data_IF_387258461912
#
_entry.id   IF_387258461912
#
_cell.length_a   1.000
_cell.length_b   1.000
_cell.length_c   1.000
_cell.angle_alpha   90.00
_cell.angle_beta   90.00
_cell.angle_gamma   90.00
#
_symmetry.space_group_name_H-M   'P 1'
#
loop_
_entity.id
_entity.type
_entity.pdbx_description
1 polymer ?
#
# COMPACT_ATOMS: atom_id res chain seq x y z
N UNK A 1 21.02 26.65 72.23
CA UNK A 1 20.58 26.43 70.46
C UNK A 1 19.84 25.37 69.92
N UNK A 2 18.88 25.49 69.90
CA UNK A 2 17.69 24.24 69.65
C UNK A 2 17.92 23.79 68.22
N UNK A 3 18.40 23.46 67.12
CA UNK A 3 18.38 23.07 66.20
C UNK A 3 16.90 22.30 65.56
N UNK A 4 16.11 22.40 65.09
CA UNK A 4 14.64 22.13 64.21
C UNK A 4 15.25 21.38 63.12
N UNK A 5 15.45 20.30 62.92
CA UNK A 5 15.20 19.41 61.70
C UNK A 5 14.33 19.19 61.12
N UNK A 6 13.93 20.13 60.07
CA UNK A 6 12.97 19.58 58.80
C UNK A 6 12.94 18.60 57.78
N UNK A 7 12.21 17.49 58.36
CA UNK A 7 12.38 16.74 57.48
C UNK A 7 10.96 16.86 56.50
N UNK A 8 11.96 17.17 55.22
CA UNK A 8 11.05 16.95 53.89
C UNK A 8 10.44 15.76 53.36
N UNK A 9 9.00 15.05 53.35
CA UNK A 9 8.63 13.78 52.52
C UNK A 9 8.41 14.27 51.20
N UNK A 10 9.01 13.62 50.91
CA UNK A 10 9.01 13.12 49.46
C UNK A 10 8.25 12.63 48.64
N UNK A 11 6.65 12.98 48.89
CA UNK A 11 5.92 11.82 48.17
C UNK A 11 6.07 11.68 46.86
N UNK A 12 6.17 10.35 46.69
CA UNK A 12 6.38 10.02 44.64
C UNK A 12 5.24 9.40 44.73
N UNK A 13 4.70 9.95 43.82
CA UNK A 13 3.37 9.39 44.14
C UNK A 13 4.07 8.30 42.41
N UNK A 14 3.85 6.89 42.71
CA UNK A 14 3.99 5.93 41.86
C UNK A 14 2.55 5.60 41.04
N UNK A 15 2.54 6.37 39.81
CA UNK A 15 1.17 6.03 39.19
C UNK A 15 1.51 4.84 39.07
N UNK A 16 0.91 3.67 39.71
CA UNK A 16 0.25 2.30 38.98
C UNK A 16 -0.33 2.69 37.70
N UNK A 17 0.30 2.95 36.63
CA UNK A 17 -0.19 2.81 35.22
C UNK A 17 -0.41 1.56 34.70
N UNK A 18 -1.86 1.03 34.94
CA UNK A 18 -2.32 -0.32 34.03
C UNK A 18 -2.35 0.32 32.96
N UNK A 19 -1.68 -0.95 31.82
CA UNK A 19 -2.11 -0.65 30.29
C UNK A 19 -3.61 -0.76 30.05
N UNK A 20 -4.54 -0.41 29.21
CA UNK A 20 -5.32 0.12 28.44
C UNK A 20 -5.69 -1.34 27.94
N UNK A 21 -6.45 -2.17 28.01
CA UNK A 21 -7.20 -3.34 27.30
C UNK A 21 -7.50 -3.00 25.89
N UNK A 22 -6.88 -3.25 24.56
CA UNK A 22 -8.20 -2.66 23.35
C UNK A 22 -8.27 -3.73 23.18
N UNK A 23 -10.24 -4.05 22.56
CA UNK A 23 -10.92 -5.18 21.90
C UNK A 23 -10.67 -5.41 20.69
N UNK A 24 -9.35 -5.66 20.29
CA UNK A 24 -8.85 -5.53 18.84
C UNK A 24 -7.82 -6.77 19.09
N UNK A 25 -8.19 -7.84 17.96
CA UNK A 25 -7.04 -8.83 17.95
C UNK A 25 -5.98 -8.33 17.88
N UNK A 26 -4.87 -9.07 18.45
CA UNK A 26 -3.22 -8.73 18.58
C UNK A 26 -2.45 -8.38 17.28
N UNK A 27 -3.02 -9.20 15.97
CA UNK A 27 -2.73 -9.34 14.87
C UNK A 27 -3.60 -8.19 13.51
N UNK A 28 -4.39 -7.84 14.09
CA UNK A 28 -5.41 -6.66 13.53
C UNK A 28 -4.32 -5.32 13.57
N UNK A 29 -4.49 -4.07 12.58
CA UNK A 29 -4.69 -2.52 12.64
C UNK A 29 -5.30 -2.32 14.21
N UNK A 30 -4.61 -1.58 14.67
CA UNK A 30 -5.75 -1.46 16.00
C UNK A 30 -6.11 0.14 15.98
N UNK A 31 -6.02 0.73 14.93
CA UNK A 31 -6.78 1.57 14.36
C UNK A 31 -8.05 1.69 13.83
N UNK A 32 -8.39 0.16 13.34
CA UNK A 32 -9.59 -0.58 12.92
C UNK A 32 -10.67 -1.03 13.95
N UNK A 33 -11.67 -0.63 13.36
CA UNK A 33 -13.26 -1.07 14.28
C UNK A 33 -13.84 -2.06 13.63
N UNK A 34 -13.95 -2.67 12.09
CA UNK A 34 -14.70 -3.26 11.52
C UNK A 34 -14.23 -4.55 10.53
N UNK A 35 -12.85 -4.42 10.69
CA UNK A 35 -11.89 -4.94 9.30
C UNK A 35 -10.28 -5.24 9.89
N UNK A 36 -10.01 -6.49 10.10
CA UNK A 36 -8.56 -6.22 10.84
C UNK A 36 -7.39 -5.77 9.81
N UNK A 37 -7.18 -5.94 8.70
CA UNK A 37 -6.03 -5.24 7.98
C UNK A 37 -6.11 -3.27 7.74
N UNK A 38 -8.28 -2.62 8.23
CA UNK A 38 -8.21 -1.36 8.13
C UNK A 38 -7.86 -0.88 9.47
N UNK A 39 -7.41 0.31 9.56
CA UNK A 39 -7.11 1.64 7.95
C UNK A 39 -5.85 0.65 7.38
N UNK A 40 -6.35 0.41 5.69
CA UNK A 40 -5.02 -0.06 5.01
C UNK A 40 -4.59 1.34 4.06
N UNK A 41 -3.36 1.78 3.56
CA UNK A 41 -2.06 1.11 4.18
C UNK A 41 -1.61 1.57 5.42
N UNK A 42 -1.23 0.78 6.33
CA UNK A 42 -1.05 1.48 7.79
C UNK A 42 0.76 0.85 8.32
N UNK A 43 1.25 1.76 9.20
CA UNK A 43 2.69 2.18 9.96
C UNK A 43 2.24 0.54 10.49
N UNK A 44 0.97 0.46 11.28
CA UNK A 44 1.10 -0.80 11.75
C UNK A 44 1.73 -2.06 11.53
N UNK A 45 1.84 -2.31 10.25
CA UNK A 45 2.25 -3.47 9.73
C UNK A 45 3.66 -2.95 8.68
N UNK A 46 3.85 -1.76 9.45
CA UNK A 46 6.02 -1.24 9.04
C UNK A 46 6.92 -2.11 10.18
N UNK A 47 8.09 -1.86 9.96
CA UNK A 47 9.37 -2.14 10.82
C UNK A 47 10.11 -1.43 10.75
N UNK A 48 11.35 -1.00 11.70
CA UNK A 48 12.01 -0.42 11.50
C UNK A 48 13.20 -1.37 10.42
N UNK A 49 14.08 -0.94 9.13
CA UNK A 49 14.85 -1.46 8.72
C UNK A 49 15.71 -0.36 8.06
N UNK A 50 17.29 -0.57 8.86
CA UNK A 50 18.27 0.33 8.04
C UNK A 50 18.60 0.03 6.83
N UNK A 51 18.27 -1.23 6.03
CA UNK A 51 19.21 -1.62 5.23
C UNK A 51 18.17 -1.42 3.76
N UNK A 52 17.09 -1.23 4.37
CA UNK A 52 16.43 -0.40 3.19
C UNK A 52 16.79 1.27 2.39
N UNK A 53 16.06 1.30 1.30
CA UNK A 53 16.19 2.93 1.00
C UNK A 53 15.03 3.80 1.52
N UNK A 54 13.85 3.31 2.46
CA UNK A 54 13.12 3.98 3.43
C UNK A 54 13.36 3.92 4.93
N UNK A 55 14.12 2.86 5.10
CA UNK A 55 14.11 2.79 6.01
C UNK A 55 13.25 2.17 7.02
N UNK A 56 12.60 1.31 6.23
CA UNK A 56 11.18 0.39 6.78
C UNK A 56 11.32 -0.77 5.57
N UNK A 57 10.15 -1.55 6.35
CA UNK A 57 9.85 -2.92 5.81
C UNK A 57 8.61 -3.13 5.99
N UNK A 58 8.07 -3.74 5.12
CA UNK A 58 6.55 -4.62 5.48
C UNK A 58 6.81 -6.01 6.35
N UNK A 59 5.75 -6.01 7.49
CA UNK A 59 5.92 -6.99 8.60
C UNK A 59 4.43 -7.12 9.09
N UNK A 60 3.56 -7.72 7.66
CA UNK A 60 2.22 -8.06 7.72
C UNK A 60 1.68 -9.48 8.73
N UNK A 61 1.33 -9.82 9.79
CA UNK A 61 1.05 -11.18 10.09
C UNK A 61 0.56 -11.80 9.22
N UNK A 62 1.08 -13.34 9.22
CA UNK A 62 0.62 -14.36 8.42
C UNK A 62 -0.88 -14.63 8.65
N UNK A 63 -1.65 -14.46 10.11
CA UNK A 63 -2.96 -14.60 10.09
C UNK A 63 -3.78 -13.18 9.91
N UNK A 64 -3.28 -12.02 9.78
CA UNK A 64 -3.59 -10.64 9.72
C UNK A 64 -4.63 -10.62 8.12
N UNK A 65 -4.55 -11.45 7.35
CA UNK A 65 -4.61 -11.16 6.17
C UNK A 65 -6.05 -12.14 5.68
N UNK A 66 -7.00 -11.29 5.01
CA UNK A 66 -8.31 -12.12 4.53
C UNK A 66 -8.12 -13.28 4.03
N UNK A 67 -8.78 -14.76 4.76
CA UNK A 67 -9.05 -15.89 4.28
C UNK A 67 -9.90 -16.01 3.19
N UNK A 68 -9.24 -16.40 2.18
CA UNK A 68 -10.09 -16.65 0.74
C UNK A 68 -11.72 -17.51 0.97
N UNK A 69 -11.90 -17.49 -0.07
CA UNK A 69 -13.37 -18.23 -0.55
C UNK A 69 -12.80 -20.14 -0.59
N UNK A 70 -11.77 -20.39 -0.05
CA UNK A 70 -11.39 -21.68 0.23
C UNK A 70 -10.26 -22.00 1.02
N UNK A 71 -10.84 -21.23 2.30
CA UNK A 71 -10.15 -20.85 3.53
C UNK A 71 -8.27 -21.44 3.23
N UNK A 72 -7.76 -20.55 2.24
CA UNK A 72 -6.73 -20.87 1.85
C UNK A 72 -5.89 -19.30 2.62
N UNK A 73 -5.03 -19.77 3.54
CA UNK A 73 -4.48 -18.29 3.85
C UNK A 73 -3.48 -17.93 3.04
N UNK A 74 -3.53 -16.94 3.00
CA UNK A 74 -2.57 -15.99 2.09
C UNK A 74 -1.23 -15.48 2.63
N UNK A 75 -0.31 -16.23 2.16
CA UNK A 75 1.09 -15.93 2.75
C UNK A 75 1.43 -14.25 2.67
N UNK A 76 1.80 -13.70 3.56
CA UNK A 76 2.46 -12.48 3.36
C UNK A 76 3.87 -12.19 3.31
N UNK A 77 4.63 -12.88 2.63
CA UNK A 77 6.33 -13.35 2.60
C UNK A 77 6.58 -12.31 1.31
N UNK A 78 6.06 -12.37 0.60
CA UNK A 78 6.01 -11.43 -0.85
C UNK A 78 5.85 -10.04 -0.48
N UNK A 79 4.83 -9.48 0.63
CA UNK A 79 4.58 -7.96 0.99
C UNK A 79 5.87 -7.60 1.46
N UNK A 80 5.98 -9.23 2.73
CA UNK A 80 7.43 -8.65 3.68
C UNK A 80 8.56 -8.28 3.35
N UNK A 81 9.20 -8.77 2.05
CA UNK A 81 10.09 -8.35 1.03
C UNK A 81 10.18 -6.90 0.93
N UNK A 82 9.31 -6.04 0.49
CA UNK A 82 8.82 -4.21 0.07
C UNK A 82 9.70 -3.49 1.50
N UNK A 83 10.27 -2.38 1.02
CA UNK A 83 10.47 -1.19 2.04
C UNK A 83 9.00 -0.39 2.47
N UNK A 84 8.08 -0.50 1.53
CA UNK A 84 6.80 0.37 2.07
C UNK A 84 5.78 -0.25 1.27
N UNK A 85 4.69 0.55 0.88
CA UNK A 85 3.14 0.12 0.85
C UNK A 85 3.25 0.52 -0.93
N UNK A 86 2.55 -0.24 -2.13
CA UNK A 86 2.15 0.73 -3.30
C UNK A 86 2.11 2.44 -3.39
N UNK A 87 2.76 3.02 -4.34
CA UNK A 87 2.40 4.22 -4.52
C UNK A 87 1.08 4.41 -5.24
N UNK A 88 0.17 3.21 -5.92
CA UNK A 88 -0.73 3.09 -6.17
C UNK A 88 -2.17 2.46 -5.52
N UNK A 89 -1.69 2.55 -4.13
CA UNK A 89 -2.75 1.30 -3.70
C UNK A 89 -4.08 2.12 -3.02
N UNK A 90 -4.75 1.58 -2.89
CA UNK A 90 -6.22 2.35 -2.22
C UNK A 90 -5.78 2.29 -0.84
N UNK A 91 -6.21 3.49 -0.07
CA UNK A 91 -6.04 3.73 0.99
C UNK A 91 -7.45 4.14 1.07
N UNK A 92 -8.15 3.13 2.56
CA UNK A 92 -9.02 2.58 2.70
C UNK A 92 -9.34 2.27 4.63
N UNK A 93 -10.92 2.85 5.06
CA UNK A 93 -11.37 2.07 6.05
C UNK A 93 -12.49 1.94 6.22
N UNK A 94 -12.92 1.44 7.13
CA UNK A 94 -14.57 0.66 7.67
C UNK A 94 -14.49 1.34 9.04
N UNK A 95 -16.26 2.02 9.02
CA UNK A 95 -16.76 2.22 10.14
C UNK A 95 -18.09 0.65 10.61
N UNK A 96 -18.23 0.68 11.56
CA UNK A 96 -19.35 0.30 12.12
C UNK A 96 -21.17 0.93 11.75
N UNK A 97 -21.73 0.49 10.82
CA UNK A 97 -22.87 0.92 10.15
C UNK A 97 -22.85 1.97 8.69
N UNK A 98 -21.05 1.82 8.51
CA UNK A 98 -21.36 2.58 7.21
C UNK A 98 -21.17 4.12 7.77
N UNK A 99 -20.41 4.98 6.50
CA UNK A 99 -20.54 6.40 6.18
C UNK A 99 -21.60 7.21 5.27
N UNK A 100 -21.94 8.31 5.43
CA UNK A 100 -22.41 8.77 4.38
C UNK A 100 -21.61 9.46 3.03
N UNK A 101 -21.86 9.54 2.01
CA UNK A 101 -21.33 10.29 0.91
C UNK A 101 -21.60 11.63 0.86
N UNK A 102 -22.11 12.59 2.28
CA UNK A 102 -22.48 13.70 1.80
C UNK A 102 -21.21 14.31 2.73
N UNK A 103 -21.04 15.43 1.45
CA UNK A 103 -19.73 16.24 1.78
C UNK A 103 -18.33 15.71 1.33
N UNK A 104 -18.31 14.20 0.78
CA UNK A 104 -16.86 13.82 0.74
C UNK A 104 -16.39 14.33 -0.83
N UNK A 105 -15.42 14.41 -1.33
CA UNK A 105 -14.20 14.68 -2.26
C UNK A 105 -14.72 13.80 -3.78
N UNK A 106 -15.73 14.49 -4.42
CA UNK A 106 -16.41 12.96 -5.35
C UNK A 106 -15.26 13.28 -6.38
N UNK A 107 -15.48 12.37 -7.48
CA UNK A 107 -14.00 11.78 -8.84
C UNK A 107 -14.26 13.25 -9.74
N UNK A 108 -15.27 13.55 -9.83
CA UNK A 108 -15.33 14.75 -10.58
C UNK A 108 -15.15 16.42 -10.42
N UNK A 109 -14.90 16.29 -8.53
CA UNK A 109 -14.69 17.51 -7.81
C UNK A 109 -13.54 17.46 -6.96
N UNK A 110 -12.72 16.46 -7.36
CA UNK A 110 -11.16 16.31 -6.28
C UNK A 110 -10.48 17.46 -5.50
N UNK A 111 -11.42 18.77 -5.93
CA UNK A 111 -10.45 19.68 -5.68
C UNK A 111 -11.56 20.06 -3.94
N UNK A 112 -12.37 19.58 -3.73
CA UNK A 112 -12.73 19.57 -2.17
C UNK A 112 -11.45 18.97 -1.38
N UNK A 113 -10.89 18.19 -1.41
CA UNK A 113 -9.76 17.09 -1.08
C UNK A 113 -8.65 18.07 -0.64
N UNK A 114 -8.64 19.41 -1.37
CA UNK A 114 -7.52 20.19 -1.07
C UNK A 114 -8.30 21.52 0.35
N UNK A 115 -9.03 22.12 0.23
CA UNK A 115 -10.25 22.65 0.80
C UNK A 115 -9.54 22.33 2.18
N UNK A 116 -9.32 23.33 2.76
CA UNK A 116 -9.21 23.65 4.05
C UNK A 116 -9.98 22.57 5.25
N UNK A 117 -11.31 22.99 4.94
CA UNK A 117 -12.99 22.32 5.82
C UNK A 117 -12.52 20.96 4.71
N UNK A 118 -11.57 20.19 4.34
CA UNK A 118 -11.78 19.05 3.64
C UNK A 118 -12.14 17.81 4.43
N UNK A 119 -13.21 17.21 4.53
CA UNK A 119 -14.00 15.96 5.76
C UNK A 119 -12.86 14.69 5.70
N UNK A 120 -12.12 14.77 4.44
CA UNK A 120 -10.68 13.83 4.33
C UNK A 120 -9.43 14.48 3.87
N UNK A 121 -8.49 13.98 4.46
CA UNK A 121 -7.33 14.38 4.01
C UNK A 121 -6.38 13.43 3.57
N UNK A 122 -5.55 13.60 2.54
CA UNK A 122 -4.09 12.86 2.36
C UNK A 122 -2.95 13.96 2.70
N UNK A 123 -2.13 14.13 3.52
CA UNK A 123 -1.00 15.00 3.55
C UNK A 123 0.17 13.85 3.14
N UNK A 124 1.27 14.66 2.80
CA UNK A 124 2.66 14.06 2.41
C UNK A 124 3.49 14.98 3.82
N UNK A 125 4.12 14.06 4.55
CA UNK A 125 4.58 14.66 5.46
C UNK A 125 5.87 15.34 5.92
N UNK A 126 6.48 14.86 4.09
CA UNK A 126 7.32 15.05 3.78
C UNK A 126 8.28 16.90 3.10
N UNK A 127 6.65 16.89 2.37
CA UNK A 127 6.58 18.21 1.81
C UNK A 127 5.40 19.10 2.76
N UNK A 128 4.49 18.78 2.85
CA UNK A 128 3.66 19.45 3.97
C UNK A 128 2.03 19.78 3.18
N UNK A 129 2.25 18.95 2.16
CA UNK A 129 1.52 19.08 1.28
C UNK A 129 0.32 18.83 0.99
N UNK A 130 -1.19 18.90 0.91
CA UNK A 130 -2.30 17.75 0.79
C UNK A 130 -2.21 17.39 -0.63
N UNK A 131 -2.85 15.74 -0.78
CA UNK A 131 -2.84 15.35 -1.58
C UNK A 131 -4.11 14.96 -2.27
N UNK A 132 -4.81 15.51 -3.54
CA UNK A 132 -5.60 15.59 -4.23
C UNK A 132 -6.24 14.06 -4.22
N UNK A 133 -7.41 14.39 -3.99
CA UNK A 133 -7.87 12.33 -3.82
C UNK A 133 -9.73 12.49 -4.44
N UNK A 134 -9.88 11.73 -4.68
CA UNK A 134 -11.97 11.38 -4.34
C UNK A 134 -11.40 10.38 -3.16
N UNK A 135 -13.08 10.35 -2.75
CA UNK A 135 -13.50 9.61 -1.77
C UNK A 135 -14.94 8.57 -2.05
N UNK A 136 -14.66 7.33 -1.97
CA UNK A 136 -15.88 6.60 -2.74
C UNK A 136 -16.14 5.42 -1.46
N UNK A 137 -17.28 5.11 -1.37
CA UNK A 137 -18.14 4.30 -0.70
C UNK A 137 -17.90 3.11 -1.45
N UNK A 138 -17.76 2.07 -1.05
CA UNK A 138 -17.47 0.07 -1.85
C UNK A 138 -19.55 0.09 -2.02
N UNK A 139 -19.69 -0.26 -3.19
CA UNK A 139 -20.97 -0.28 -3.03
C UNK A 139 -21.96 -1.96 -2.56
N UNK A 140 -20.48 -2.82 -3.10
CA UNK A 140 -20.63 -3.88 -2.22
C UNK A 140 -20.99 -4.51 -0.98
N UNK A 141 -20.94 -3.77 0.09
CA UNK A 141 -21.15 -3.76 1.69
C UNK A 141 -21.84 -3.25 1.87
N UNK A 142 -22.94 -2.29 1.93
CA UNK A 142 -23.89 -1.36 2.71
C UNK A 142 -23.57 -1.29 4.36
N UNK A 143 -23.60 -2.71 5.02
CA UNK A 143 -23.00 -2.75 6.29
C UNK A 143 -22.09 -2.68 7.38
N UNK A 144 -20.77 -2.78 5.80
CA UNK A 144 -19.42 -2.84 6.51
C UNK A 144 -18.89 -1.86 5.51
N UNK A 145 -19.17 -0.62 4.98
CA UNK A 145 -18.74 -0.50 3.48
C UNK A 145 -17.69 0.24 3.90
N UNK A 146 -16.70 0.11 3.26
CA UNK A 146 -15.58 0.67 2.62
C UNK A 146 -15.26 1.80 2.72
N UNK A 147 -15.03 2.83 3.41
CA UNK A 147 -14.38 4.05 2.62
C UNK A 147 -13.30 3.87 1.89
N UNK A 148 -12.90 4.66 0.47
CA UNK A 148 -12.02 4.56 0.16
C UNK A 148 -11.35 5.71 -0.21
N UNK A 149 -10.08 6.44 -0.64
CA UNK A 149 -8.99 7.07 -0.74
C UNK A 149 -8.66 7.47 -1.92
N UNK A 150 -8.98 7.52 -2.81
CA UNK A 150 -8.19 7.60 -4.19
C UNK A 150 -6.87 9.01 -4.91
N UNK A 151 -5.86 8.52 -4.18
CA UNK A 151 -5.33 9.44 -4.39
C UNK A 151 -5.43 10.00 -6.27
N UNK A 152 -5.50 11.34 -6.53
CA UNK A 152 -5.40 11.45 -8.23
C UNK A 152 -4.29 11.69 -9.12
N UNK A 153 -3.15 11.22 -7.72
CA UNK A 153 -1.68 11.14 -9.23
C UNK A 153 -1.41 10.02 -8.02
N UNK A 154 -0.13 8.94 -8.66
CA UNK A 154 0.63 8.36 -7.87
C UNK A 154 1.65 8.89 -6.51
N UNK A 155 1.87 8.48 -5.45
CA UNK A 155 2.20 8.78 -4.64
C UNK A 155 3.24 9.08 -5.03
N UNK A 156 4.46 9.54 -4.15
CA UNK A 156 6.07 9.79 -4.00
C UNK A 156 6.57 8.60 -3.51
N UNK A 157 7.65 8.23 -4.15
CA UNK A 157 8.46 6.91 -4.42
C UNK A 157 9.26 7.64 -2.51
N UNK A 158 9.61 7.10 -1.51
CA UNK A 158 9.86 6.98 -0.37
C UNK A 158 9.37 7.86 0.60
N UNK A 159 8.38 8.76 -0.21
CA UNK A 159 7.67 9.56 1.38
C UNK A 159 7.01 8.95 2.48
N UNK A 160 6.48 9.12 3.13
CA UNK A 160 5.55 9.36 4.58
C UNK A 160 4.23 9.84 4.34
N UNK A 161 3.15 9.29 4.27
CA UNK A 161 2.14 10.26 4.56
C UNK A 161 1.26 9.94 5.19
N UNK A 162 0.34 11.03 5.79
CA UNK A 162 -0.76 10.79 6.36
C UNK A 162 -1.95 11.21 6.30
N UNK A 163 -2.84 10.14 6.78
CA UNK A 163 -4.55 10.06 6.17
C UNK A 163 -5.06 10.47 7.78
N UNK A 164 -6.55 11.45 7.14
CA UNK A 164 -7.05 12.33 8.30
C UNK A 164 -8.73 11.90 7.98
N UNK A 165 -9.49 11.05 9.09
CA UNK A 165 -10.72 11.23 8.77
C UNK A 165 -11.24 12.38 9.70
N UNK A 166 -11.73 13.37 9.46
CA UNK A 166 -12.15 14.36 10.50
C UNK A 166 -14.19 14.12 10.82
N UNK A 167 -13.75 15.19 12.08
CA UNK A 167 -15.72 14.87 12.67
C UNK A 167 -16.43 15.50 11.53
N UNK A 168 -16.14 15.77 10.31
CA UNK A 168 -16.66 16.43 9.55
C UNK A 168 -17.86 15.35 9.05
N UNK A 169 -16.94 14.03 8.68
CA UNK A 169 -17.24 12.92 8.13
C UNK A 169 -18.29 12.25 8.92
N UNK A 170 -20.16 12.34 8.49
CA UNK A 170 -21.34 11.52 9.08
C UNK A 170 -21.05 10.28 9.00
N UNK A 171 -21.82 9.28 9.64
CA UNK A 171 -22.29 7.95 10.04
C UNK A 171 -23.24 8.36 8.77
N UNK A 172 -23.60 6.60 7.94
CA UNK A 172 -24.67 6.34 6.98
C UNK A 172 -26.38 7.06 7.65
N UNK A 173 -26.54 7.16 9.07
CA UNK A 173 -27.72 7.43 9.39
C UNK A 173 -27.59 8.60 10.10
N UNK A 174 -26.33 9.47 9.49
CA UNK A 174 -26.47 10.89 9.64
C UNK A 174 -26.25 11.47 11.34
N UNK A 175 -25.68 10.58 11.95
CA UNK A 175 -24.61 10.95 13.60
C UNK A 175 -23.43 10.78 13.07
N UNK A 176 -22.77 10.95 14.34
CA UNK A 176 -21.45 11.02 14.45
C UNK A 176 -20.58 9.45 14.26
N UNK A 177 -19.53 9.71 13.45
CA UNK A 177 -18.61 8.31 13.30
C UNK A 177 -17.88 7.73 15.06
N UNK A 178 -17.84 6.69 15.09
CA UNK A 178 -17.46 6.08 16.52
C UNK A 178 -16.01 6.34 16.29
N UNK A 179 -15.50 7.01 17.63
CA UNK A 179 -14.06 7.07 17.86
C UNK A 179 -13.13 5.94 18.23
N UNK A 180 -12.49 5.53 17.05
CA UNK A 180 -11.26 4.20 17.69
C UNK A 180 -10.89 3.81 19.01
N UNK A 181 -11.16 3.05 19.13
CA UNK A 181 -10.34 3.01 20.75
C UNK A 181 -8.39 2.71 20.52
N UNK A 182 -8.27 2.31 19.76
CA UNK A 182 -6.72 2.51 19.58
C UNK A 182 -5.79 4.06 19.15
N UNK A 183 -6.85 4.58 18.28
CA UNK A 183 -6.26 5.99 18.26
C UNK A 183 -6.86 7.01 19.27
N UNK A 184 -8.05 6.58 20.12
CA UNK A 184 -8.64 7.24 21.12
C UNK A 184 -7.05 7.18 22.14
N UNK A 185 -6.34 5.89 22.36
CA UNK A 185 -5.13 5.53 23.42
C UNK A 185 -4.13 6.31 22.75
N UNK A 186 -3.75 6.37 21.56
CA UNK A 186 -3.10 7.09 21.19
C UNK A 186 -3.11 8.42 21.39
N UNK A 187 -3.89 9.44 20.85
CA UNK A 187 -4.10 10.76 21.03
C UNK A 187 -4.29 11.28 22.44
N UNK A 188 -4.77 10.55 23.32
CA UNK A 188 -4.94 10.50 25.19
C UNK A 188 -3.89 10.11 25.47
N UNK A 189 -2.25 9.90 24.82
CA UNK A 189 -1.29 9.13 25.66
C UNK A 189 -1.42 8.12 26.49
N UNK A 190 -2.22 7.59 26.11
CA UNK A 190 -2.35 6.08 27.31
C UNK A 190 -2.09 4.84 26.75
N UNK A 191 -0.82 4.51 27.33
CA UNK A 191 -0.52 3.06 27.30
C UNK A 191 -1.25 1.74 27.49
N UNK A 192 -1.01 0.57 26.15
CA UNK A 192 -2.26 -0.35 26.01
C UNK A 192 -1.46 -1.28 26.50
N UNK A 193 -2.04 -2.47 26.08
CA UNK A 193 -1.26 -4.20 26.11
C UNK A 193 -1.47 -4.30 24.67
N UNK A 194 -1.44 -3.72 23.44
CA UNK A 194 -1.21 -3.98 22.03
C UNK A 194 -0.18 -3.44 21.26
N UNK A 195 0.73 -4.59 20.93
CA UNK A 195 2.07 -4.99 20.51
C UNK A 195 2.28 -3.82 19.03
N UNK A 196 0.97 -4.13 18.41
CA UNK A 196 1.02 -3.44 17.17
C UNK A 196 1.13 -1.79 17.30
N UNK A 197 0.27 -1.32 18.11
CA UNK A 197 -0.15 -0.06 18.80
C UNK A 197 1.11 0.74 19.45
N UNK A 198 1.57 0.15 20.26
CA UNK A 198 3.01 0.19 20.89
C UNK A 198 4.23 0.64 20.12
N UNK A 199 4.00 -0.76 19.04
CA UNK A 199 5.36 -0.38 18.24
C UNK A 199 5.14 0.84 17.19
N UNK A 200 3.98 0.88 17.22
CA UNK A 200 3.94 2.19 15.88
C UNK A 200 3.58 3.90 16.99
N UNK A 201 3.29 3.85 18.12
CA UNK A 201 3.12 4.99 18.63
C UNK A 201 3.96 6.29 18.89
N UNK A 202 5.91 5.68 18.76
CA UNK A 202 6.72 6.73 18.55
C UNK A 202 6.93 7.43 17.43
N UNK A 203 6.06 6.56 16.51
CA UNK A 203 5.94 7.82 15.12
C UNK A 203 4.99 8.52 14.76
N UNK A 204 3.85 8.07 15.78
CA UNK A 204 2.11 8.91 15.72
C UNK A 204 2.45 10.06 15.72
N UNK A 205 3.61 10.79 16.72
CA UNK A 205 3.71 11.91 17.61
C UNK A 205 3.70 12.88 16.64
N UNK A 206 4.72 12.20 15.59
CA UNK A 206 4.95 13.02 14.22
C UNK A 206 3.86 13.59 13.13
N UNK A 207 2.52 12.37 13.00
CA UNK A 207 1.38 12.43 12.18
C UNK A 207 0.68 13.70 13.20
N UNK A 208 0.48 13.83 14.34
CA UNK A 208 -0.67 14.81 15.14
C UNK A 208 0.07 16.00 14.97
N UNK A 209 1.10 15.95 14.77
CA UNK A 209 2.11 17.22 14.74
C UNK A 209 2.22 17.86 13.07
N UNK A 210 2.03 17.10 12.58
CA UNK A 210 2.09 17.39 10.79
C UNK A 210 0.77 17.60 10.03
N UNK A 211 -0.39 16.93 11.05
CA UNK A 211 -1.54 17.47 10.71
C UNK A 211 -1.93 18.60 11.21
N UNK A 212 -1.75 19.45 12.55
CA UNK A 212 -1.78 20.44 13.06
C UNK A 212 -1.13 21.63 12.61
N UNK A 213 -0.14 21.17 11.95
CA UNK A 213 0.75 21.92 11.39
C UNK A 213 -0.01 22.64 9.61
N UNK A 214 -0.64 21.44 9.04
CA UNK A 214 -1.58 21.53 7.86
C UNK A 214 -3.08 22.09 8.73
N UNK A 215 -3.30 22.59 9.68
CA UNK A 215 -4.41 23.38 10.06
C UNK A 215 -5.63 22.43 10.37
N UNK A 216 -5.42 20.97 10.49
CA UNK A 216 -6.05 20.04 11.04
C UNK A 216 -5.86 19.42 12.78
N UNK A 217 -6.39 20.20 13.81
CA UNK A 217 -6.38 20.04 14.75
C UNK A 217 -6.21 18.60 15.42
N UNK A 218 -6.34 17.81 16.83
CA UNK A 218 -6.07 16.82 17.08
C UNK A 218 -7.73 16.70 17.55
N UNK A 219 -8.39 17.41 17.92
CA UNK A 219 -9.67 17.48 18.53
C UNK A 219 -10.71 17.36 17.31
N UNK A 220 -10.38 17.68 16.01
CA UNK A 220 -11.13 17.87 14.38
C UNK A 220 -10.96 16.03 14.32
N UNK A 221 -9.97 14.95 15.07
CA UNK A 221 -9.99 14.06 13.91
C UNK A 221 -11.25 12.99 14.73
N UNK A 222 -11.83 12.43 13.98
CA UNK A 222 -12.13 10.74 14.07
C UNK A 222 -11.08 9.85 14.13
N UNK A 223 -10.28 9.80 13.17
CA UNK A 223 -8.69 9.14 13.37
C UNK A 223 -8.35 9.39 12.08
N UNK A 224 -6.77 9.23 12.65
CA UNK A 224 -5.61 9.46 11.40
C UNK A 224 -4.95 8.39 11.52
N UNK A 225 -3.94 7.80 10.88
CA UNK A 225 -2.95 7.05 10.58
C UNK A 225 -1.95 7.39 9.69
N UNK A 226 -0.42 6.79 9.41
CA UNK A 226 0.43 7.16 8.53
C UNK A 226 0.69 5.80 7.65
N UNK A 227 1.21 5.57 6.08
CA UNK A 227 2.17 4.49 6.18
C UNK A 227 3.64 5.26 5.19
N UNK A 228 4.45 4.40 4.94
CA UNK A 228 5.60 5.23 4.42
C UNK A 228 5.61 4.15 2.65
N UNK A 229 5.26 5.08 1.81
CA UNK A 229 5.54 4.72 0.15
C UNK A 229 6.38 4.13 -0.23
N UNK A 230 6.72 2.74 -0.68
CA UNK A 230 7.90 1.86 -1.13
C UNK A 230 8.76 2.78 -1.98
N UNK A 231 10.35 2.48 -2.20
CA UNK A 231 11.04 3.40 -2.85
C UNK A 231 10.87 2.65 -4.31
N UNK A 232 11.10 3.65 -5.38
CA UNK A 232 10.99 2.64 -6.47
C UNK A 232 12.59 1.56 -6.79
N UNK A 233 13.50 1.92 -6.15
CA UNK A 233 14.23 0.46 -6.08
C UNK A 233 13.75 -0.61 -5.73
N UNK A 234 13.18 -0.78 -4.93
CA UNK A 234 12.19 -1.74 -4.47
C UNK A 234 11.28 -2.47 -5.30
N UNK A 235 10.07 -1.23 -5.52
CA UNK A 235 9.23 -1.45 -6.26
C UNK A 235 9.62 -1.99 -7.76
N UNK A 236 10.90 -1.56 -8.34
CA UNK A 236 10.99 -2.07 -9.77
C UNK A 236 12.00 -3.35 -9.70
N UNK A 237 12.59 -3.92 -8.44
CA UNK A 237 13.23 -4.51 -8.19
C UNK A 237 13.73 -5.97 -9.49
N UNK A 238 12.18 -6.49 -9.29
CA UNK A 238 12.24 -7.55 -9.72
C UNK A 238 12.15 -7.82 -11.23
N UNK A 239 11.27 -6.66 -11.62
CA UNK A 239 11.22 -6.03 -13.06
C UNK A 239 12.94 -6.29 -13.93
N UNK A 240 13.88 -5.40 -13.16
CA UNK A 240 15.14 -4.83 -13.22
C UNK A 240 15.85 -6.16 -13.48
N UNK A 241 15.58 -7.08 -12.45
CA UNK A 241 16.67 -7.80 -12.47
C UNK A 241 15.95 -9.17 -13.38
N UNK A 242 14.83 -9.50 -13.31
CA UNK A 242 14.26 -10.60 -14.64
C UNK A 242 14.79 -9.77 -15.86
N UNK A 243 14.71 -8.78 -16.10
CA UNK A 243 15.32 -7.58 -17.76
C UNK A 243 16.52 -8.24 -17.99
N UNK A 244 17.50 -8.25 -16.55
CA UNK A 244 18.93 -7.97 -16.90
C UNK A 244 19.23 -9.60 -17.20
N UNK A 245 18.84 -10.41 -16.17
CA UNK A 245 18.59 -12.12 -16.66
C UNK A 245 18.20 -12.25 -17.64
N UNK A 246 17.52 -12.05 -18.23
CA UNK A 246 16.95 -12.58 -19.21
C UNK A 246 17.68 -11.73 -20.31
N UNK A 247 18.56 -10.68 -20.45
CA UNK A 247 19.29 -10.25 -22.08
C UNK A 247 20.58 -11.26 -21.69
N UNK A 248 21.27 -11.29 -20.49
CA UNK A 248 22.38 -12.39 -20.43
C UNK A 248 22.10 -14.15 -21.14
N UNK A 249 20.70 -14.18 -20.28
CA UNK A 249 20.41 -15.62 -21.29
C UNK A 249 19.97 -15.57 -22.75
N UNK A 250 19.50 -14.57 -23.12
CA UNK A 250 19.53 -14.64 -24.60
C UNK A 250 21.28 -14.19 -25.19
N UNK A 251 21.99 -13.76 -24.35
CA UNK A 251 23.39 -13.29 -25.10
C UNK A 251 23.70 -15.09 -25.18
N UNK A 252 23.70 -15.53 -24.15
CA UNK A 252 24.13 -17.05 -24.18
C UNK A 252 23.63 -17.98 -25.34
N UNK A 253 22.14 -18.05 -25.65
CA UNK A 253 21.18 -18.67 -25.87
C UNK A 253 20.64 -18.08 -26.63
N UNK A 254 20.83 -17.48 -28.01
CA UNK A 254 20.05 -16.51 -28.78
C UNK A 254 18.54 -17.29 -28.99
N UNK A 255 17.73 -16.04 -29.15
CA UNK A 255 16.12 -16.61 -28.99
C UNK A 255 15.64 -16.76 -30.92
N UNK A 256 15.70 -18.56 -30.60
CA UNK A 256 15.08 -18.97 -32.03
C UNK A 256 13.30 -18.72 -31.97
N UNK A 257 13.43 -18.30 -33.60
CA UNK A 257 12.00 -18.27 -34.16
C UNK A 257 11.31 -19.22 -34.71
N UNK A 258 10.42 -19.30 -34.77
CA UNK A 258 9.42 -20.47 -35.93
C UNK A 258 8.76 -19.46 -36.50
N UNK A 259 8.14 -19.61 -38.18
CA UNK A 259 7.44 -19.12 -38.56
C UNK A 259 6.05 -19.91 -38.73
N UNK A 260 4.88 -19.26 -38.45
CA UNK A 260 3.66 -20.25 -38.56
C UNK A 260 3.39 -20.10 -39.44
N UNK A 261 2.80 -18.86 -40.03
CA UNK A 261 2.17 -18.21 -41.07
C UNK A 261 2.54 -16.89 -41.78
N UNK A 262 2.01 -16.44 -42.94
CA UNK A 262 2.98 -15.33 -43.67
C UNK A 262 1.97 -15.13 -44.25
N UNK A 263 1.30 -14.28 -44.08
CA UNK A 263 0.16 -13.76 -45.10
C UNK A 263 0.84 -12.51 -45.64
N UNK A 264 -0.11 -12.47 -46.90
CA UNK A 264 0.01 -11.12 -47.67
C UNK A 264 -1.39 -10.92 -48.21
N UNK A 265 -1.82 -9.22 -48.13
CA UNK A 265 -3.24 -8.48 -48.79
C UNK A 265 -2.66 -7.41 -49.44
N UNK A 266 -3.64 -6.42 -49.40
CA UNK A 266 -3.61 -5.40 -49.97
C UNK A 266 -3.30 -4.08 -48.35
N UNK A 267 -3.85 -4.61 -47.29
CA UNK A 267 -3.23 -4.07 -46.12
C UNK A 267 -1.79 -3.93 -45.62
N UNK A 268 -1.22 -4.84 -46.17
CA UNK A 268 0.35 -5.43 -45.62
C UNK A 268 0.63 -6.97 -45.56
N UNK A 269 1.45 -7.09 -45.02
CA UNK A 269 2.24 -8.36 -44.46
C UNK A 269 2.02 -8.80 -43.13
N UNK A 270 1.67 -9.50 -42.71
CA UNK A 270 1.38 -10.35 -41.20
C UNK A 270 1.71 -11.84 -41.23
N UNK A 271 2.86 -11.67 -40.07
CA UNK A 271 3.72 -12.83 -39.90
C UNK A 271 3.63 -13.43 -38.24
N UNK A 272 3.01 -14.27 -38.48
CA UNK A 272 2.77 -15.17 -36.73
C UNK A 272 4.00 -15.97 -36.85
N UNK A 273 4.35 -15.87 -35.42
CA UNK A 273 5.29 -17.53 -35.23
C UNK A 273 5.28 -17.39 -33.73
N UNK A 274 6.71 -17.87 -33.58
CA UNK A 274 6.65 -18.37 -31.76
C UNK A 274 8.56 -17.64 -32.10
N UNK A 275 8.28 -17.52 -30.64
CA UNK A 275 10.19 -17.05 -30.56
C UNK A 275 9.76 -17.18 -28.77
N UNK A 276 11.42 -18.22 -28.94
CA UNK A 276 12.17 -18.17 -27.54
C UNK A 276 12.50 -17.55 -26.69
N UNK A 277 12.04 -17.34 -25.25
CA UNK A 277 11.90 -16.48 -24.45
C UNK A 277 12.35 -16.87 -22.58
N UNK A 278 13.46 -15.83 -22.45
CA UNK A 278 13.59 -16.82 -20.46
C UNK A 278 12.36 -16.89 -19.81
N UNK A 279 12.46 -18.13 -19.32
CA UNK A 279 11.15 -18.20 -18.49
C UNK A 279 11.58 -18.14 -16.85
N UNK A 280 10.63 -17.32 -16.37
CA UNK A 280 10.75 -16.93 -14.92
C UNK A 280 9.67 -17.14 -13.78
N UNK A 281 8.32 -17.61 -14.53
CA UNK A 281 7.58 -18.73 -13.87
C UNK A 281 7.73 -20.06 -13.36
N UNK A 282 7.37 -20.35 -12.61
CA UNK A 282 7.05 -21.65 -11.94
C UNK A 282 6.05 -22.69 -12.75
N UNK A 283 5.74 -23.66 -12.88
CA UNK A 283 4.55 -24.14 -13.91
C UNK A 283 4.88 -24.30 -15.26
N UNK A 284 6.17 -24.14 -15.86
CA UNK A 284 6.12 -24.25 -17.12
C UNK A 284 5.99 -22.54 -17.51
N UNK A 285 5.15 -21.54 -16.72
CA UNK A 285 4.65 -20.11 -17.38
C UNK A 285 3.21 -20.55 -17.47
N UNK A 286 2.59 -21.51 -17.14
CA UNK A 286 0.84 -21.89 -17.42
C UNK A 286 0.33 -20.71 -16.52
N UNK A 287 -0.88 -20.63 -17.01
CA UNK A 287 -1.70 -19.35 -16.20
C UNK A 287 -2.59 -19.98 -15.41
N UNK A 288 -2.07 -21.09 -14.55
CA UNK A 288 -2.92 -21.67 -13.23
C UNK A 288 -2.85 -21.46 -12.40
N UNK A 289 -3.21 -22.17 -11.16
CA UNK A 289 -3.29 -21.40 -9.61
C UNK A 289 -2.04 -22.27 -9.43
N UNK A 290 -1.59 -21.30 -8.55
CA UNK A 290 -0.20 -21.33 -8.21
C UNK A 290 0.92 -21.20 -8.87
N UNK A 291 1.24 -20.74 -10.29
CA UNK A 291 1.96 -20.38 -10.97
C UNK A 291 2.59 -19.19 -10.32
N UNK A 292 3.82 -18.90 -9.97
CA UNK A 292 4.76 -18.34 -9.14
C UNK A 292 5.99 -17.53 -9.84
N UNK A 293 6.22 -16.44 -9.52
CA UNK A 293 7.59 -15.96 -9.62
C UNK A 293 8.55 -16.72 -8.71
N UNK A 294 9.79 -18.06 -9.72
CA UNK A 294 10.54 -18.20 -9.22
C UNK A 294 11.71 -17.42 -8.70
N UNK A 295 12.31 -17.87 -7.61
CA UNK A 295 13.66 -17.00 -6.66
C UNK A 295 14.91 -17.79 -6.88
N UNK A 296 15.77 -17.20 -7.00
CA UNK A 296 17.25 -17.71 -5.88
C UNK A 296 16.95 -17.20 -4.84
N UNK A 297 18.72 -17.91 -4.12
CA UNK A 297 18.48 -18.13 -2.96
C UNK A 297 18.92 -16.74 -2.07
N UNK A 298 18.63 -15.83 -3.24
CA UNK A 298 18.92 -14.30 -3.24
C UNK A 298 17.55 -13.42 -3.05
N UNK A 299 16.86 -14.36 -2.80
CA UNK A 299 15.36 -13.71 -3.66
C UNK A 299 15.09 -13.00 -4.93
N UNK A 300 15.71 -12.86 -5.59
CA UNK A 300 16.11 -12.57 -6.93
C UNK A 300 14.83 -13.76 -7.97
N UNK A 301 14.56 -12.88 -9.11
CA UNK A 301 14.15 -13.76 -10.27
C UNK A 301 15.20 -14.78 -10.79
N UNK A 302 14.51 -15.71 -10.78
CA UNK A 302 15.16 -16.87 -11.29
C UNK A 302 14.87 -17.58 -12.92
N UNK A 303 15.75 -17.78 -13.84
CA UNK A 303 15.48 -18.39 -15.31
C UNK A 303 15.23 -19.72 -15.06
N UNK A 304 14.25 -20.11 -15.48
CA UNK A 304 13.66 -21.13 -15.39
C UNK A 304 14.10 -22.46 -16.93
N UNK A 305 14.81 -22.06 -17.58
CA UNK A 305 14.95 -21.96 -18.90
C UNK A 305 14.06 -21.11 -20.25
N UNK A 306 14.09 -21.71 -21.38
CA UNK A 306 13.26 -21.12 -22.49
C UNK A 306 11.92 -21.14 -22.34
N UNK A 307 10.95 -20.75 -22.34
CA UNK A 307 9.63 -20.82 -23.10
C UNK A 307 9.13 -20.51 -24.27
N UNK A 308 8.53 -20.72 -25.07
CA UNK A 308 7.95 -20.74 -26.37
C UNK A 308 6.57 -19.33 -26.74
N UNK A 309 6.85 -18.07 -27.15
CA UNK A 309 5.84 -17.54 -26.60
C UNK A 309 5.51 -17.07 -28.66
N UNK A 310 4.11 -16.89 -28.42
CA UNK A 310 3.40 -16.31 -29.90
C UNK A 310 3.78 -15.34 -30.17
N UNK A 311 3.94 -14.70 -31.46
CA UNK A 311 4.15 -13.81 -32.01
C UNK A 311 3.74 -13.65 -32.75
N UNK A 312 3.43 -11.88 -33.14
CA UNK A 312 2.43 -11.34 -34.93
C UNK A 312 3.24 -10.20 -34.68
N UNK A 313 4.11 -10.45 -35.95
CA UNK A 313 4.64 -9.01 -36.51
C UNK A 313 3.73 -8.10 -38.14
N UNK A 314 3.29 -7.23 -37.55
CA UNK A 314 2.23 -6.75 -38.97
C UNK A 314 3.20 -5.32 -39.56
N UNK A 315 3.38 -5.80 -41.14
CA UNK A 315 3.90 -4.48 -41.82
C UNK A 315 3.52 -4.49 -42.78
N UNK A 316 3.19 -2.70 -42.66
CA UNK A 316 2.19 -2.04 -43.59
C UNK A 316 2.62 -2.51 -45.00
N UNK A 317 1.93 -1.92 -45.44
CA UNK A 317 2.61 -2.17 -47.12
C UNK A 317 3.20 -1.00 -47.20
N UNK A 318 2.84 0.28 -46.86
CA UNK A 318 4.19 0.96 -47.47
C UNK A 318 5.17 1.09 -46.61
N UNK A 319 5.49 -0.01 -45.54
CA UNK A 319 6.84 -0.55 -45.12
C UNK A 319 7.93 -0.78 -46.37
N UNK A 320 7.16 -1.07 -47.27
CA UNK A 320 7.99 -2.44 -48.21
C UNK A 320 8.58 -0.81 -49.43
N UNK A 321 8.35 0.21 -48.86
CA UNK A 321 8.56 1.33 -50.08
C UNK A 321 9.41 2.01 -49.25
N UNK A 322 10.07 2.34 -48.34
CA UNK A 322 10.99 2.53 -47.75
C UNK A 322 12.19 2.36 -46.89
N UNK A 323 13.30 2.77 -46.63
CA UNK A 323 13.94 1.90 -45.62
C UNK A 323 14.97 2.70 -45.16
N UNK A 324 15.39 2.53 -43.51
CA UNK A 324 14.51 1.75 -42.52
C UNK A 324 12.89 1.83 -41.97
N UNK A 325 12.32 0.83 -41.77
CA UNK A 325 10.79 1.13 -41.18
C UNK A 325 10.86 0.96 -40.03
N UNK A 326 10.08 1.25 -39.25
CA UNK A 326 9.65 1.07 -37.58
C UNK A 326 8.62 0.03 -37.81
N UNK A 327 9.02 -1.22 -36.88
CA UNK A 327 8.42 -2.49 -37.24
C UNK A 327 8.08 -2.40 -35.36
N UNK A 328 6.80 -3.11 -35.37
CA UNK A 328 6.45 -3.28 -34.12
C UNK A 328 5.92 -4.75 -33.72
N UNK A 329 6.10 -5.53 -32.95
CA UNK A 329 6.56 -6.74 -32.54
C UNK A 329 5.21 -6.95 -31.59
N UNK A 330 3.74 -7.81 -31.13
CA UNK A 330 3.06 -7.66 -30.55
C UNK A 330 2.86 -9.29 -30.03
#
# INVERSE_FOLDING_TARGET
MSGRLRLIAVVSAAACGGSTSLPIDARCNPLGVTACLAPWPSSAFEVDDPTTATGRRLAIPEDALPRGVIDTEIDPERWNVLDGFSATTPILIAFPGGVSDLGLPASDNMDLSLAADSPTVILDMTTGERVAHHAELDPATPDAQALLLRPAARLTAGHRYAVAITSRVVAADGGELPLPPGFRALRDDRRTDHGLLEAMRPRFDDVLVALDDAGIPDDDLVVAWDFTVASDASANADLIAARERGLATLATYPSLFTITADRRDASGRRVNGTLDAPLFLSNGGEPRRGTRLVRDAAGLPAVQGLYRIPFTASIPACATQRAPVPMVIW
#
